data_IF_639913138537
#
_entry.id   IF_639913138537
#
_cell.length_a   1.000
_cell.length_b   1.000
_cell.length_c   1.000
_cell.angle_alpha   90.00
_cell.angle_beta   90.00
_cell.angle_gamma   90.00
#
_symmetry.space_group_name_H-M   'P 1'
#
loop_
_entity.id
_entity.type
_entity.pdbx_description
1 polymer ?
#
# COMPACT_ATOMS: atom_id res chain seq x y z
N UNK A 1 -0.79 19.36 6.00
CA UNK A 1 0.17 18.31 5.07
C UNK A 1 -0.06 16.75 5.61
N UNK A 2 -0.11 16.52 4.19
CA UNK A 2 -0.82 14.93 4.17
C UNK A 2 0.29 14.28 4.66
N UNK A 3 0.10 12.85 5.51
CA UNK A 3 0.99 11.98 6.23
C UNK A 3 0.61 10.39 5.51
N UNK A 4 2.13 10.31 5.07
CA UNK A 4 2.33 9.07 4.27
C UNK A 4 2.15 7.77 5.70
N UNK A 5 1.04 6.97 5.32
CA UNK A 5 1.17 5.19 6.54
C UNK A 5 1.61 4.69 6.09
N UNK A 6 2.18 3.52 5.96
CA UNK A 6 2.28 2.43 5.76
C UNK A 6 2.28 1.11 7.00
N UNK A 7 1.33 0.16 6.39
CA UNK A 7 1.29 -1.19 7.41
C UNK A 7 1.93 -2.02 6.01
N UNK A 8 2.62 -3.00 7.18
CA UNK A 8 3.25 -4.32 6.30
C UNK A 8 2.38 -5.49 7.10
N UNK A 9 2.31 -6.29 6.20
CA UNK A 9 1.69 -7.57 6.91
C UNK A 9 2.70 -8.96 6.27
N UNK A 10 3.37 -9.74 6.95
CA UNK A 10 4.08 -10.68 6.55
C UNK A 10 3.33 -11.91 6.41
N UNK A 11 3.43 -12.72 5.53
CA UNK A 11 2.77 -13.97 4.75
C UNK A 11 1.16 -13.48 4.44
N UNK A 12 0.87 -12.23 3.57
CA UNK A 12 -0.62 -12.74 3.08
C UNK A 12 -0.16 -12.09 1.76
N UNK A 13 -0.85 -12.77 1.27
CA UNK A 13 -0.95 -13.16 -0.69
C UNK A 13 -2.80 -12.86 -0.80
N UNK A 14 -3.31 -11.84 -1.66
CA UNK A 14 -4.21 -11.89 -2.08
C UNK A 14 -4.12 -11.62 -3.71
N UNK A 15 -5.40 -11.87 -4.13
CA UNK A 15 -5.66 -11.42 -6.01
C UNK A 15 -5.49 -9.81 -6.07
N UNK A 16 -4.96 -9.69 -7.04
CA UNK A 16 -4.69 -8.10 -7.03
C UNK A 16 -6.09 -7.66 -7.23
N UNK A 17 -7.29 -8.49 -7.82
CA UNK A 17 -8.71 -7.74 -7.62
C UNK A 17 -9.32 -7.43 -6.15
N UNK A 18 -8.75 -8.39 -5.27
CA UNK A 18 -8.88 -7.97 -4.20
C UNK A 18 -8.63 -6.90 -3.10
N UNK A 19 -7.06 -6.54 -3.46
CA UNK A 19 -6.04 -5.42 -3.02
C UNK A 19 -6.60 -4.48 -3.94
N UNK A 20 -7.07 -4.38 -4.96
CA UNK A 20 -8.20 -3.54 -6.13
C UNK A 20 -9.15 -2.65 -5.17
N UNK A 21 -9.94 -3.50 -4.51
CA UNK A 21 -11.67 -3.43 -4.41
C UNK A 21 -10.97 -2.65 -2.94
N UNK A 22 -10.04 -3.13 -2.00
CA UNK A 22 -10.18 -2.31 -0.66
C UNK A 22 -9.51 -1.23 -0.59
N UNK A 23 -8.30 -1.11 -1.88
CA UNK A 23 -7.77 0.08 -1.66
C UNK A 23 -8.66 0.85 -2.05
N UNK A 24 -9.42 0.86 -2.89
CA UNK A 24 -11.11 1.84 -3.75
C UNK A 24 -11.81 1.89 -2.56
N UNK A 25 -12.11 0.85 -1.55
CA UNK A 25 -13.11 0.90 -0.27
C UNK A 25 -12.20 2.31 0.80
N UNK A 26 -10.85 2.21 1.45
CA UNK A 26 -10.47 2.83 1.94
C UNK A 26 -10.17 4.14 1.21
N UNK A 27 -9.74 4.72 -0.05
CA UNK A 27 -9.99 5.91 -0.35
C UNK A 27 -11.31 6.39 0.00
N UNK A 28 -12.70 5.77 -0.14
CA UNK A 28 -13.88 6.42 0.27
C UNK A 28 -13.93 6.73 1.94
N UNK A 29 -13.12 6.83 2.36
CA UNK A 29 -13.09 7.11 3.90
C UNK A 29 -12.81 8.58 3.88
N UNK A 30 -13.11 9.21 4.76
CA UNK A 30 -12.85 10.20 5.59
C UNK A 30 -11.35 10.38 6.04
N UNK A 31 -10.99 11.78 5.52
CA UNK A 31 -9.17 11.95 5.94
C UNK A 31 -8.50 10.92 5.19
N UNK A 32 -8.71 9.93 3.75
CA UNK A 32 -7.76 9.55 3.33
C UNK A 32 -7.91 10.33 1.67
N UNK A 33 -6.24 10.70 1.62
CA UNK A 33 -6.55 11.53 0.15
C UNK A 33 -6.53 10.04 -0.84
N UNK A 34 -5.64 9.61 -1.00
CA UNK A 34 -5.39 8.08 -1.56
C UNK A 34 -4.48 6.82 -0.69
N UNK A 35 -5.35 5.73 -1.37
CA UNK A 35 -5.23 4.76 -0.74
C UNK A 35 -4.53 3.73 -2.18
N UNK A 36 -3.62 2.58 -1.49
CA UNK A 36 -3.03 1.10 -2.09
C UNK A 36 -2.54 0.29 -1.55
N UNK A 37 -3.09 -1.04 -1.88
CA UNK A 37 -2.66 -2.11 -1.67
C UNK A 37 -1.51 -3.30 -2.53
N UNK A 38 -0.77 -3.37 -1.96
CA UNK A 38 0.24 -3.94 -3.32
C UNK A 38 1.08 -5.06 -2.22
N UNK A 39 1.30 -5.97 -2.88
CA UNK A 39 2.57 -7.16 -2.26
C UNK A 39 3.95 -6.38 -2.51
N UNK A 40 5.00 -6.45 -1.30
CA UNK A 40 6.58 -5.82 -1.71
C UNK A 40 7.30 -6.28 -2.17
N UNK A 41 6.98 -6.81 -3.66
CA UNK A 41 7.48 -6.94 -4.61
C UNK A 41 8.31 -5.43 -5.51
N UNK A 42 9.76 -5.50 -5.71
CA UNK A 42 10.50 -4.90 -6.11
C UNK A 42 9.52 -3.47 -6.77
N UNK A 43 8.96 -4.34 -7.92
CA UNK A 43 7.99 -3.24 -9.22
C UNK A 43 7.27 -2.70 -8.43
N UNK A 44 6.17 -2.96 -7.45
CA UNK A 44 5.44 -3.12 -6.86
C UNK A 44 5.59 -1.61 -6.10
N UNK A 45 6.59 -1.72 -5.10
CA UNK A 45 7.22 -0.48 -4.07
C UNK A 45 7.83 0.72 -5.21
N UNK A 46 7.99 0.52 -6.40
CA UNK A 46 8.44 1.45 -7.30
C UNK A 46 7.13 2.43 -7.78
N UNK A 47 6.29 0.77 -7.74
CA UNK A 47 4.53 2.11 -7.79
C UNK A 47 3.99 2.91 -6.95
N UNK A 48 4.15 2.48 -5.77
CA UNK A 48 4.48 3.30 -4.64
C UNK A 48 4.91 4.75 -4.05
N UNK A 49 5.98 4.32 -4.74
CA UNK A 49 6.96 5.52 -4.24
C UNK A 49 6.94 6.35 -5.65
N UNK A 50 6.16 5.94 -6.61
CA UNK A 50 6.04 7.01 -7.76
C UNK A 50 4.86 7.82 -7.18
N UNK A 51 3.76 7.05 -6.86
CA UNK A 51 2.81 7.81 -6.19
C UNK A 51 2.73 8.26 -4.91
N UNK A 52 4.03 8.84 -4.36
CA UNK A 52 4.33 9.45 -2.67
C UNK A 52 3.62 8.69 -1.68
N UNK A 53 3.71 7.29 -2.16
CA UNK A 53 2.61 6.39 -0.58
C UNK A 53 3.39 5.74 0.15
N UNK A 54 4.68 5.56 -0.47
CA UNK A 54 5.99 4.58 0.46
C UNK A 54 6.64 5.57 1.41
N UNK A 55 6.52 5.14 2.46
CA UNK A 55 6.98 5.62 3.80
C UNK A 55 8.28 4.10 4.37
N UNK A 56 8.56 4.62 5.33
CA UNK A 56 9.91 3.91 5.87
C UNK A 56 9.48 2.10 6.26
N UNK A 57 8.33 2.19 6.81
CA UNK A 57 8.12 0.61 7.00
C UNK A 57 7.67 -0.23 5.81
N UNK A 58 7.24 0.31 5.01
CA UNK A 58 6.69 -0.18 3.36
C UNK A 58 8.12 -0.26 2.44
N UNK A 59 9.03 0.26 2.80
CA UNK A 59 10.39 -0.01 1.78
C UNK A 59 10.95 -0.95 2.37
N UNK A 60 10.95 -1.10 3.38
CA UNK A 60 11.56 -2.81 4.25
C UNK A 60 10.62 -3.98 3.82
N UNK A 61 9.66 -3.82 3.07
CA UNK A 61 8.69 -5.11 2.68
C UNK A 61 9.23 -5.92 1.76
N UNK A 62 9.21 -7.14 1.96
CA UNK A 62 9.67 -8.40 0.38
C UNK A 62 8.78 -8.65 0.01
N UNK A 63 8.89 -9.57 -1.25
CA UNK A 63 7.89 -10.31 -1.91
C UNK A 63 6.75 -11.10 -1.41
N UNK A 64 7.00 -11.16 -0.03
CA UNK A 64 5.97 -12.48 0.83
C UNK A 64 5.11 -11.26 1.96
N UNK A 65 5.37 -10.24 1.34
CA UNK A 65 4.52 -8.86 2.29
C UNK A 65 3.18 -8.36 1.78
N UNK A 66 2.42 -8.10 2.26
CA UNK A 66 1.13 -7.07 1.98
C UNK A 66 1.82 -5.73 2.31
N UNK A 67 1.91 -4.61 1.74
CA UNK A 67 1.77 -3.31 1.94
C UNK A 67 -0.07 -2.32 1.59
N UNK A 68 -0.04 -2.32 2.99
CA UNK A 68 -1.26 -0.82 2.90
C UNK A 68 -0.84 0.40 2.95
N UNK A 69 -1.09 0.62 2.23
CA UNK A 69 -0.55 2.29 2.37
C UNK A 69 -1.52 3.69 1.81
N UNK A 70 -1.51 4.48 2.44
CA UNK A 70 -2.35 5.73 2.67
C UNK A 70 -1.78 6.68 3.38
N UNK A 71 -2.28 7.88 2.29
CA UNK A 71 -2.43 9.31 2.71
C UNK A 71 -3.24 10.21 2.99
#
# INVERSE_FOLDING_TARGET
MSVVFNQVRTGVFLDSVVLMRISRELADLEGIEEAALMIGTTSNLAILERAGLLGELGRQAGGGDLVLAVR
#
